data_IF_640759756049
#
_entry.id   IF_640759756049
#
_cell.length_a   1.000
_cell.length_b   1.000
_cell.length_c   1.000
_cell.angle_alpha   90.00
_cell.angle_beta   90.00
_cell.angle_gamma   90.00
#
_symmetry.space_group_name_H-M   'P 1'
#
loop_
_entity.id
_entity.type
_entity.pdbx_description
1 polymer ?
#
# COMPACT_ATOMS: atom_id res chain seq x y z
N UNK A 1 -2.90 -16.47 -18.92
CA UNK A 1 -3.69 -15.63 -19.33
C UNK A 1 -3.66 -14.53 -18.39
N UNK A 2 -3.51 -12.94 -18.41
CA UNK A 2 -4.05 -12.01 -16.83
C UNK A 2 -5.39 -12.44 -16.42
N UNK A 3 -5.40 -12.98 -15.25
CA UNK A 3 -6.98 -13.63 -14.92
C UNK A 3 -7.23 -14.17 -13.62
N UNK A 4 -5.75 -14.86 -13.31
CA UNK A 4 -5.92 -15.40 -12.03
C UNK A 4 -6.02 -14.74 -10.52
N UNK A 5 -6.26 -13.74 -10.13
CA UNK A 5 -6.12 -13.18 -9.02
C UNK A 5 -7.01 -13.96 -8.35
N UNK A 6 -6.62 -14.83 -7.32
CA UNK A 6 -6.96 -16.09 -6.63
C UNK A 6 -7.87 -15.01 -5.47
N UNK A 7 -9.21 -15.42 -5.19
CA UNK A 7 -10.22 -15.00 -4.75
C UNK A 7 -11.12 -16.27 -3.28
N UNK A 8 -11.69 -15.30 -2.44
CA UNK A 8 -12.21 -15.69 -1.50
C UNK A 8 -13.62 -16.66 -2.01
N UNK A 9 -13.72 -17.28 -2.40
CA UNK A 9 -15.08 -18.22 -2.52
C UNK A 9 -15.53 -17.32 -4.29
N UNK A 10 -13.90 -17.29 -5.13
CA UNK A 10 -14.42 -16.50 -6.29
C UNK A 10 -14.83 -15.22 -5.90
N UNK A 11 -15.09 -14.54 -4.81
CA UNK A 11 -15.72 -13.13 -5.01
C UNK A 11 -14.59 -12.05 -4.50
N UNK A 12 -14.06 -12.40 -3.24
CA UNK A 12 -13.18 -11.01 -3.01
C UNK A 12 -11.43 -11.08 -2.80
N UNK A 13 -10.91 -10.56 -3.28
CA UNK A 13 -9.01 -11.07 -4.00
C UNK A 13 -8.65 -10.49 -2.83
N UNK A 14 -9.03 -10.78 -1.19
CA UNK A 14 -8.41 -10.78 -0.14
C UNK A 14 -8.81 -11.66 0.74
N UNK A 15 -8.31 -12.26 1.61
CA UNK A 15 -8.25 -12.85 2.83
C UNK A 15 -8.60 -12.76 4.26
N UNK A 16 -8.72 -11.58 4.40
CA UNK A 16 -8.95 -10.62 5.38
C UNK A 16 -9.66 -9.58 5.42
N UNK A 17 -10.42 -9.04 5.82
CA UNK A 17 -11.10 -7.49 5.91
C UNK A 17 -12.37 -7.05 6.91
N UNK A 18 -12.48 -5.95 6.96
CA UNK A 18 -13.35 -5.63 8.07
C UNK A 18 -14.65 -5.33 6.82
N UNK A 19 -16.14 -6.13 7.57
CA UNK A 19 -16.83 -6.28 6.82
C UNK A 19 -17.61 -7.34 6.09
N UNK A 20 -18.45 -7.75 4.93
CA UNK A 20 -18.60 -8.90 4.02
C UNK A 20 -18.71 -9.75 4.96
N UNK A 21 -19.88 -9.62 5.59
CA UNK A 21 -20.67 -10.52 6.45
C UNK A 21 -20.73 -11.81 6.21
N UNK A 22 -21.22 -11.89 5.56
CA UNK A 22 -21.92 -13.06 3.66
C UNK A 22 -20.55 -14.14 3.64
N UNK A 23 -19.03 -13.63 3.87
CA UNK A 23 -17.99 -14.47 3.45
C UNK A 23 -17.25 -14.81 5.03
N UNK A 24 -17.66 -14.17 6.31
CA UNK A 24 -17.61 -14.43 7.50
C UNK A 24 -16.36 -16.03 8.35
N UNK A 25 -17.07 -16.68 7.33
CA UNK A 25 -16.89 -18.82 7.56
C UNK A 25 -15.20 -18.50 7.30
N UNK A 26 -15.15 -17.90 6.01
CA UNK A 26 -13.80 -18.11 5.33
C UNK A 26 -13.03 -16.57 4.99
N UNK A 27 -13.57 -15.71 5.54
CA UNK A 27 -12.84 -14.49 5.93
C UNK A 27 -12.55 -14.02 6.89
N UNK A 28 -11.53 -13.26 7.84
CA UNK A 28 -11.28 -13.13 8.83
C UNK A 28 -11.15 -11.37 8.96
N UNK A 29 -11.14 -10.96 10.18
CA UNK A 29 -11.27 -8.95 10.59
C UNK A 29 -10.25 -8.91 11.54
N UNK A 30 -9.40 -9.90 12.35
CA UNK A 30 -8.15 -9.45 12.87
C UNK A 30 -6.79 -8.88 12.21
N UNK A 31 -6.49 -8.61 12.43
CA UNK A 31 -5.01 -7.32 11.84
C UNK A 31 -3.91 -8.88 12.18
N UNK A 32 -3.38 -8.31 11.39
CA UNK A 32 -1.24 -8.69 12.13
C UNK A 32 -1.16 -7.62 12.20
N UNK A 33 -0.29 -7.84 13.27
CA UNK A 33 0.27 -6.61 14.76
C UNK A 33 1.74 -7.00 14.49
N UNK A 34 2.50 -6.02 14.94
CA UNK A 34 3.62 -5.43 14.42
C UNK A 34 4.18 -4.39 15.13
N UNK A 35 4.96 -4.65 16.15
CA UNK A 35 5.84 -3.30 16.49
C UNK A 35 7.12 -3.03 16.13
N UNK A 36 7.77 -2.20 15.82
CA UNK A 36 8.69 -1.87 15.13
C UNK A 36 9.47 -0.48 15.68
N UNK A 37 10.43 -0.80 15.97
CA UNK A 37 11.11 0.43 17.02
C UNK A 37 11.53 1.50 15.88
N UNK A 38 11.15 2.95 16.09
CA UNK A 38 11.72 3.86 15.14
C UNK A 38 12.93 4.13 15.47
N UNK A 39 14.18 3.86 14.90
CA UNK A 39 15.83 4.23 15.22
C UNK A 39 16.19 5.25 14.16
N UNK A 40 17.48 6.05 14.94
CA UNK A 40 18.11 6.57 13.86
C UNK A 40 18.27 6.38 12.34
N UNK A 41 17.74 5.16 11.84
CA UNK A 41 18.14 4.07 10.38
C UNK A 41 16.80 4.28 10.02
N UNK A 42 15.87 4.78 10.07
CA UNK A 42 14.32 4.84 10.08
C UNK A 42 14.45 6.17 9.38
N UNK A 43 14.51 6.12 8.05
CA UNK A 43 14.01 7.75 7.12
C UNK A 43 12.45 8.08 7.35
N UNK A 44 11.74 6.88 6.59
CA UNK A 44 10.58 7.70 6.11
C UNK A 44 9.51 5.92 6.35
N UNK A 45 8.56 6.00 6.63
CA UNK A 45 7.16 5.00 6.18
C UNK A 45 6.07 5.34 5.11
N UNK A 46 6.14 4.99 4.21
CA UNK A 46 4.59 4.75 3.06
C UNK A 46 3.71 3.76 3.53
N UNK A 47 2.63 4.30 3.68
CA UNK A 47 1.16 3.31 3.30
C UNK A 47 0.53 3.97 2.59
N UNK A 48 0.05 3.13 1.49
CA UNK A 48 -0.79 3.26 0.32
C UNK A 48 -1.87 2.28 -0.07
N UNK A 49 -2.60 2.56 -0.77
CA UNK A 49 -3.29 1.33 -1.44
C UNK A 49 -2.55 0.48 -2.09
N UNK A 50 -3.44 -0.96 -2.86
CA UNK A 50 -3.04 -1.60 -3.79
C UNK A 50 -2.71 -0.99 -5.29
N UNK A 51 -3.34 0.04 -5.24
CA UNK A 51 -3.29 0.78 -6.36
C UNK A 51 -1.67 1.74 -7.03
N UNK A 52 -1.38 1.62 -5.94
CA UNK A 52 0.47 1.98 -6.08
C UNK A 52 0.89 0.87 -5.93
N UNK A 53 0.92 -0.21 -5.12
CA UNK A 53 1.60 -1.62 -4.98
C UNK A 53 1.90 -2.31 -6.36
N UNK A 54 0.31 -2.20 -7.43
CA UNK A 54 0.10 -2.80 -8.25
C UNK A 54 1.59 -2.25 -9.58
N UNK A 55 1.49 -1.49 -9.11
CA UNK A 55 2.26 -0.53 -10.90
C UNK A 55 3.69 -0.31 -10.00
N UNK A 56 4.59 -0.24 -8.77
CA UNK A 56 5.70 0.11 -8.26
C UNK A 56 6.07 -0.85 -7.12
N UNK A 57 7.43 -1.14 -6.83
CA UNK A 57 7.71 -2.31 -5.84
C UNK A 57 8.63 -1.31 -4.98
N UNK A 58 8.79 -1.87 -3.81
CA UNK A 58 8.52 -1.37 -2.52
C UNK A 58 9.85 0.23 -2.63
N UNK A 59 10.75 -1.01 -3.52
CA UNK A 59 12.26 0.22 -3.57
C UNK A 59 12.28 1.24 -4.09
N UNK A 60 11.57 1.05 -5.37
CA UNK A 60 10.96 1.83 -6.22
C UNK A 60 10.41 3.50 -5.58
N UNK A 61 9.37 2.86 -4.60
CA UNK A 61 8.57 3.83 -4.18
C UNK A 61 9.38 4.70 -3.25
N UNK A 62 10.43 3.92 -2.43
CA UNK A 62 11.43 4.48 -1.30
C UNK A 62 12.48 5.83 -2.42
N UNK A 63 12.64 5.25 -3.30
CA UNK A 63 13.77 5.76 -3.90
C UNK A 63 12.74 7.19 -4.51
N UNK A 64 12.00 7.03 -5.32
CA UNK A 64 10.75 8.09 -5.44
C UNK A 64 10.71 9.09 -4.21
N UNK A 65 10.26 8.77 -2.98
CA UNK A 65 9.73 9.53 -2.02
C UNK A 65 10.94 10.08 -1.36
N UNK A 66 11.82 9.64 -1.43
CA UNK A 66 13.54 10.33 -0.95
C UNK A 66 14.07 11.30 -1.41
N UNK A 67 13.76 11.35 -3.01
CA UNK A 67 14.12 12.40 -4.22
C UNK A 67 13.67 14.30 -3.01
N UNK A 68 12.05 13.82 -2.39
CA UNK A 68 11.42 15.19 -1.96
C UNK A 68 11.20 15.45 -0.54
N UNK A 69 11.78 16.32 0.05
CA UNK A 69 11.95 16.52 1.18
C UNK A 69 10.43 16.46 2.11
N UNK A 70 9.41 17.33 1.68
CA UNK A 70 8.65 17.36 1.79
C UNK A 70 7.59 16.02 2.00
N UNK A 71 6.61 15.73 2.52
CA UNK A 71 5.98 13.99 2.95
C UNK A 71 4.80 14.38 1.96
N UNK A 72 3.79 15.41 2.25
CA UNK A 72 3.00 15.97 1.50
C UNK A 72 3.27 15.66 0.15
N UNK A 73 4.35 16.41 -0.40
CA UNK A 73 4.71 16.43 -1.92
C UNK A 73 5.23 15.01 -2.14
N UNK A 74 6.03 14.80 -1.58
CA UNK A 74 6.42 12.92 -1.87
C UNK A 74 5.11 12.12 -1.87
N UNK A 75 4.23 11.93 -1.21
CA UNK A 75 3.32 11.58 -1.46
C UNK A 75 2.37 11.73 -2.70
N UNK A 76 1.95 12.72 -2.99
CA UNK A 76 1.48 13.20 -4.12
C UNK A 76 2.44 12.97 -6.01
N UNK A 77 3.97 12.76 -5.49
CA UNK A 77 4.88 12.39 -6.60
C UNK A 77 4.34 10.67 -6.41
N UNK A 78 4.34 9.79 -5.42
CA UNK A 78 3.66 8.61 -5.32
C UNK A 78 2.63 8.66 -6.53
N UNK A 79 1.38 9.21 -6.01
CA UNK A 79 0.66 8.98 -6.82
C UNK A 79 0.35 9.46 -8.09
N UNK A 80 1.05 10.19 -8.87
CA UNK A 80 1.28 10.61 -9.64
C UNK A 80 2.23 9.63 -10.90
N UNK A 81 3.10 9.31 -10.17
CA UNK A 81 3.97 7.95 -10.41
C UNK A 81 3.02 6.60 -11.12
N UNK A 82 2.62 6.36 -9.92
CA UNK A 82 1.70 5.61 -9.78
C UNK A 82 0.58 5.66 -11.11
N UNK A 83 -0.36 6.89 -11.12
CA UNK A 83 -0.92 7.35 -13.04
C UNK A 83 -0.08 7.55 -14.19
N UNK A 84 0.59 7.57 -13.97
CA UNK A 84 1.73 7.72 -15.43
C UNK A 84 1.77 6.52 -15.43
N UNK A 85 2.02 5.38 -14.60
CA UNK A 85 2.02 3.89 -14.68
C UNK A 85 0.87 2.95 -15.30
N UNK A 86 -0.15 4.00 -15.37
CA UNK A 86 -1.57 3.28 -15.87
C UNK A 86 -2.17 2.63 -14.52
N UNK A 87 -2.22 2.75 -14.13
CA UNK A 87 -3.17 2.20 -12.17
C UNK A 87 -4.07 2.32 -12.86
N UNK A 88 -5.09 1.10 -12.43
CA UNK A 88 -6.30 1.89 -12.96
C UNK A 88 -7.45 1.36 -11.62
N UNK A 89 -6.92 1.67 -10.48
CA UNK A 89 -7.40 1.42 -8.96
C UNK A 89 -7.42 2.66 -8.59
N UNK A 90 -8.09 2.94 -7.58
CA UNK A 90 -8.12 4.00 -6.54
C UNK A 90 -6.84 4.21 -5.69
N UNK A 91 -6.15 5.49 -5.85
CA UNK A 91 -4.37 5.54 -5.33
C UNK A 91 -4.98 6.40 -4.07
N UNK A 92 -4.56 5.60 -3.13
CA UNK A 92 -4.22 6.40 -1.63
C UNK A 92 -2.74 6.13 -1.38
N UNK A 93 -2.12 7.38 -0.91
CA UNK A 93 -0.81 7.61 0.06
C UNK A 93 -0.32 8.34 0.61
N UNK A 94 0.37 7.96 2.22
CA UNK A 94 0.96 8.32 3.06
C UNK A 94 2.29 8.42 3.26
N UNK A 95 2.87 9.70 3.37
CA UNK A 95 4.47 9.35 3.68
C UNK A 95 4.57 9.98 5.19
N UNK A 96 5.09 9.33 5.90
CA UNK A 96 5.44 10.22 7.14
C UNK A 96 6.91 9.91 6.72
N UNK A 97 7.64 11.03 7.44
CA UNK A 97 9.20 11.19 7.42
C UNK A 97 9.72 11.49 8.91
N UNK A 98 10.67 10.95 9.05
CA UNK A 98 11.37 10.53 10.61
C UNK A 98 12.16 11.44 10.74
N UNK A 99 12.30 11.71 11.98
CA UNK A 99 13.55 13.03 12.26
C UNK A 99 14.29 12.29 12.61
N UNK A 100 15.95 11.93 12.14
CA UNK A 100 17.12 11.35 12.50
C UNK A 100 17.26 12.67 13.59
#
# INVERSE_FOLDING_TARGET
MPGDVARVNGQLAVSRAFGDKNLKSHLRSDPDVKNIDVDGNTDLLILASDGLWKVMSNQEAVDIAKKVKDPQKAAKQLVIEALTRESKDDISCIVVRFKG
#
